data_IF_237196401632
#
_entry.id   IF_237196401632
#
_cell.length_a   1.000
_cell.length_b   1.000
_cell.length_c   1.000
_cell.angle_alpha   90.00
_cell.angle_beta   90.00
_cell.angle_gamma   90.00
#
_symmetry.space_group_name_H-M   'P 1'
#
loop_
_entity.id
_entity.type
_entity.pdbx_description
1 polymer ?
#
# COMPACT_ATOMS: atom_id res chain seq x y z
N UNK A 1 -9.40 -3.98 -3.31
CA UNK A 1 -8.12 -3.47 -4.11
C UNK A 1 -7.09 -2.63 -3.08
N UNK A 2 -6.95 -2.98 -1.87
CA UNK A 2 -6.21 -2.15 -1.14
C UNK A 2 -4.60 -2.79 -0.68
N UNK A 3 -4.53 -4.04 -1.45
CA UNK A 3 -3.13 -4.31 -1.90
C UNK A 3 -1.97 -3.87 -2.95
N UNK A 4 -2.92 -3.78 -4.12
CA UNK A 4 -2.57 -3.03 -5.22
C UNK A 4 -2.25 -1.38 -5.10
N UNK A 5 -3.23 -1.04 -4.16
CA UNK A 5 -2.87 0.71 -3.96
C UNK A 5 -1.49 0.61 -3.48
N UNK A 6 -1.10 -0.19 -2.38
CA UNK A 6 0.23 0.05 -2.04
C UNK A 6 1.39 -0.49 -2.90
N UNK A 7 1.33 -1.53 -3.43
CA UNK A 7 2.29 -1.33 -4.30
C UNK A 7 2.32 -0.61 -5.46
N UNK A 8 1.51 0.45 -5.59
CA UNK A 8 1.36 1.37 -6.49
C UNK A 8 1.99 2.42 -6.13
N UNK A 9 2.20 2.64 -4.77
CA UNK A 9 2.77 3.63 -3.70
C UNK A 9 4.19 2.88 -3.57
N UNK A 10 4.62 2.10 -3.43
CA UNK A 10 5.75 1.43 -3.43
C UNK A 10 6.85 2.07 -4.74
N UNK A 11 5.66 1.44 -5.57
CA UNK A 11 6.26 1.89 -6.99
C UNK A 11 6.66 3.46 -7.28
N UNK A 12 5.60 4.55 -6.78
CA UNK A 12 6.30 5.87 -7.19
C UNK A 12 6.56 6.09 -6.50
N UNK A 13 7.11 5.54 -5.18
CA UNK A 13 8.26 6.13 -4.17
C UNK A 13 9.82 5.81 -4.54
N UNK A 14 9.71 4.75 -4.97
CA UNK A 14 11.13 3.97 -5.45
C UNK A 14 11.23 4.12 -6.81
N UNK A 15 10.63 5.50 -7.50
CA UNK A 15 10.77 5.90 -8.34
C UNK A 15 11.36 7.25 -8.52
N UNK A 16 10.83 7.69 -7.64
CA UNK A 16 11.28 9.36 -7.01
C UNK A 16 12.53 9.07 -6.40
N UNK A 17 12.82 7.62 -5.75
CA UNK A 17 13.88 7.44 -5.00
C UNK A 17 15.14 7.14 -5.70
N UNK A 18 14.74 7.26 -7.18
CA UNK A 18 15.83 6.15 -7.93
C UNK A 18 16.62 4.82 -7.31
N UNK A 19 15.52 3.95 -6.89
CA UNK A 19 15.89 2.88 -6.22
C UNK A 19 16.13 1.73 -7.43
N UNK A 20 16.73 0.87 -7.23
CA UNK A 20 16.78 -0.47 -8.46
C UNK A 20 15.64 -1.27 -8.09
N UNK A 21 15.26 -2.37 -9.23
CA UNK A 21 14.37 -3.26 -8.73
C UNK A 21 14.47 -4.11 -7.85
N UNK A 22 15.84 -4.14 -7.34
CA UNK A 22 15.91 -5.33 -5.88
C UNK A 22 15.57 -4.35 -4.78
N UNK A 23 16.00 -2.82 -4.67
CA UNK A 23 15.59 -2.71 -3.73
C UNK A 23 13.80 -2.15 -3.68
N UNK A 24 13.27 -1.90 -4.51
CA UNK A 24 11.61 -2.14 -4.49
C UNK A 24 11.12 -2.76 -4.18
N UNK A 25 11.49 -4.12 -4.29
CA UNK A 25 10.91 -5.48 -3.77
C UNK A 25 11.57 -5.76 -2.70
N UNK A 26 12.35 -5.03 -1.79
CA UNK A 26 12.59 -5.39 -0.15
C UNK A 26 11.73 -4.28 -0.06
N UNK A 27 11.43 -3.15 -0.29
CA UNK A 27 10.08 -2.25 0.62
C UNK A 27 9.45 -3.30 0.74
N UNK A 28 8.69 -2.12 2.30
CA UNK A 28 7.77 -2.91 3.10
C UNK A 28 6.82 -2.78 2.33
N UNK A 29 5.34 -3.69 2.55
CA UNK A 29 4.37 -3.92 1.84
C UNK A 29 3.76 -3.03 2.00
N UNK A 30 3.05 -2.34 1.79
CA UNK A 30 1.60 -1.30 1.77
C UNK A 30 0.21 -1.92 1.56
N UNK A 31 -0.17 -1.42 2.65
CA UNK A 31 -1.82 -1.46 2.64
C UNK A 31 -2.59 -0.45 2.46
N UNK A 32 -3.70 0.03 1.62
CA UNK A 32 -4.47 1.43 1.73
C UNK A 32 -6.12 0.45 2.09
N UNK A 33 -6.47 0.94 2.78
CA UNK A 33 -7.52 0.87 3.17
C UNK A 33 -8.52 1.97 3.67
N UNK A 34 -9.49 1.82 2.78
CA UNK A 34 -10.76 2.49 2.74
C UNK A 34 -11.63 2.38 3.79
N UNK A 35 -11.18 3.97 4.59
CA UNK A 35 -12.44 3.71 6.48
C UNK A 35 -13.80 3.75 5.31
N UNK A 36 -14.50 2.95 6.22
CA UNK A 36 -16.28 2.57 5.88
C UNK A 36 -16.65 3.97 7.49
N UNK A 37 -16.78 5.03 7.12
CA UNK A 37 -17.26 6.18 8.07
C UNK A 37 -18.84 5.64 7.70
N UNK A 38 -19.34 4.59 9.15
CA UNK A 38 -20.58 4.25 9.10
C UNK A 38 -21.89 4.70 9.22
N UNK A 39 -22.16 6.20 8.27
CA UNK A 39 -23.26 7.19 8.75
C UNK A 39 -23.75 7.42 7.25
N UNK A 40 -24.69 7.50 7.39
CA UNK A 40 -25.89 7.87 6.25
C UNK A 40 -26.05 8.78 4.97
N UNK A 41 -24.60 9.94 5.54
CA UNK A 41 -24.26 11.05 4.62
C UNK A 41 -22.93 11.33 4.26
N UNK A 42 -22.32 10.51 4.51
CA UNK A 42 -20.80 10.73 3.85
C UNK A 42 -20.24 9.99 2.69
N UNK A 43 -21.21 10.42 1.60
CA UNK A 43 -20.49 9.61 0.46
C UNK A 43 -19.65 11.04 -0.62
N UNK A 44 -19.17 11.36 -0.11
CA UNK A 44 -18.32 12.64 -0.67
C UNK A 44 -17.03 12.33 0.33
N UNK A 45 -16.58 11.89 1.05
CA UNK A 45 -15.19 11.94 1.99
C UNK A 45 -14.68 10.06 2.35
N UNK A 46 -14.20 9.85 0.88
CA UNK A 46 -13.08 8.68 1.51
C UNK A 46 -11.65 9.08 1.65
N UNK A 47 -12.21 8.40 3.48
CA UNK A 47 -10.94 8.49 4.16
C UNK A 47 -9.69 6.97 4.15
N UNK A 48 -9.09 7.40 3.33
CA UNK A 48 -8.16 6.48 3.24
C UNK A 48 -6.69 6.31 4.33
N UNK A 49 -7.08 5.25 4.47
CA UNK A 49 -5.96 4.93 5.69
C UNK A 49 -4.84 4.15 5.55
N UNK A 50 -3.65 4.62 5.36
CA UNK A 50 -2.49 3.78 5.23
C UNK A 50 -1.71 3.19 6.38
N UNK A 51 -1.33 1.65 6.17
CA UNK A 51 -0.52 0.40 7.03
C UNK A 51 0.19 -0.03 6.24
N UNK A 52 1.41 -0.47 7.07
CA UNK A 52 2.46 -1.62 6.58
C UNK A 52 1.91 -3.06 6.86
N UNK A 53 2.60 -3.76 5.91
CA UNK A 53 1.63 -5.10 6.25
C UNK A 53 3.25 -5.82 6.89
N UNK A 54 2.62 -6.23 8.07
CA UNK A 54 3.89 -6.79 8.90
C UNK A 54 3.98 -8.58 8.58
N UNK A 55 2.91 -9.18 8.32
CA UNK A 55 3.16 -10.51 7.61
C UNK A 55 3.86 -10.52 6.27
N UNK A 56 4.67 -11.97 6.65
CA UNK A 56 6.00 -11.97 5.84
C UNK A 56 5.06 -12.10 4.65
N UNK A 57 5.49 -11.86 3.05
CA UNK A 57 4.84 -12.26 2.08
C UNK A 57 4.60 -14.09 1.77
N UNK A 58 3.34 -14.09 1.49
CA UNK A 58 3.31 -15.71 0.77
C UNK A 58 4.30 -16.51 0.43
N UNK A 59 4.78 -15.87 -0.74
CA UNK A 59 5.76 -15.94 -1.81
C UNK A 59 7.29 -15.00 -1.12
N UNK A 60 8.08 -16.19 -0.35
CA UNK A 60 9.32 -15.17 -0.07
C UNK A 60 10.72 -16.66 -1.00
N UNK A 61 10.96 -15.60 -1.56
CA UNK A 61 12.43 -16.37 -2.64
C UNK A 61 13.44 -17.10 -1.37
N UNK A 62 13.72 -17.90 -1.54
CA UNK A 62 14.64 -18.66 -0.34
C UNK A 62 15.90 -18.00 -0.33
#
# INVERSE_FOLDING_TARGET
MSVMRGQVLNLTQALKDNKSPVQLVQMPAVIVERSKSGTTSSRFFDSFQQRFQHKSPFFSWW
#
